data_IF_334522967155
#
_entry.id   IF_334522967155
#
_cell.length_a   1.000
_cell.length_b   1.000
_cell.length_c   1.000
_cell.angle_alpha   90.00
_cell.angle_beta   90.00
_cell.angle_gamma   90.00
#
_symmetry.space_group_name_H-M   'P 1'
#
loop_
_entity.id
_entity.type
_entity.pdbx_description
1 polymer ?
#
# COMPACT_ATOMS: atom_id res chain seq x y z
N UNK A 1 2.21 19.13 12.23
CA UNK A 1 1.10 18.40 11.07
C UNK A 1 1.71 17.82 9.85
N UNK A 2 0.58 16.96 9.49
CA UNK A 2 1.95 16.17 8.07
C UNK A 2 1.09 17.40 6.88
N UNK A 3 1.81 17.61 5.66
CA UNK A 3 1.65 18.36 4.25
C UNK A 3 2.48 18.40 3.82
N UNK A 4 2.19 19.77 2.53
CA UNK A 4 3.39 19.92 1.83
C UNK A 4 3.03 19.83 0.06
N UNK A 5 3.78 20.23 -0.66
CA UNK A 5 3.76 20.38 -2.11
C UNK A 5 3.46 19.28 -3.40
N UNK A 6 3.76 17.67 -2.56
CA UNK A 6 3.28 16.48 -3.22
C UNK A 6 2.18 16.91 -4.31
N UNK A 7 2.40 15.87 -4.98
CA UNK A 7 0.70 15.63 -5.75
C UNK A 7 0.71 14.43 -5.96
N UNK A 8 -0.47 13.69 -6.15
CA UNK A 8 -0.97 12.51 -6.12
C UNK A 8 -2.03 12.34 -7.16
N UNK A 9 -2.28 11.30 -8.03
CA UNK A 9 -3.63 11.19 -8.62
C UNK A 9 -3.87 9.45 -8.90
N UNK A 10 -5.09 9.32 -8.91
CA UNK A 10 -5.66 8.01 -8.97
C UNK A 10 -6.56 7.72 -9.72
N UNK A 11 -6.30 7.44 -11.46
CA UNK A 11 -6.75 7.18 -12.52
C UNK A 11 -7.07 6.09 -12.56
N UNK A 12 -8.51 5.54 -13.16
CA UNK A 12 -8.40 4.41 -14.24
C UNK A 12 -8.25 4.41 -15.33
N UNK A 13 -7.68 2.93 -15.63
CA UNK A 13 -6.88 3.09 -17.10
C UNK A 13 -7.45 1.81 -17.88
N UNK A 14 -8.23 1.62 -19.20
CA UNK A 14 -8.75 0.47 -19.42
C UNK A 14 -8.01 0.89 -21.02
N UNK A 15 -7.47 -0.58 -21.67
CA UNK A 15 -6.59 -0.63 -22.75
C UNK A 15 -7.52 -1.10 -23.88
N UNK A 16 -9.00 -1.03 -23.86
CA UNK A 16 -9.95 -1.26 -25.03
C UNK A 16 -9.97 -0.49 -25.97
N UNK A 17 -9.03 0.74 -25.42
CA UNK A 17 -9.60 2.38 -26.74
C UNK A 17 -8.21 2.57 -27.49
N UNK A 18 -6.80 1.66 -27.51
CA UNK A 18 -5.80 1.69 -28.69
C UNK A 18 -5.79 0.36 -29.36
N UNK A 19 -6.29 0.73 -30.44
CA UNK A 19 -5.70 -0.35 -31.83
C UNK A 19 -4.22 -0.36 -32.15
N UNK A 20 -3.41 -1.30 -31.04
CA UNK A 20 -2.02 -1.75 -31.03
C UNK A 20 -2.19 -3.07 -31.49
N UNK A 21 -1.18 -3.24 -32.96
CA UNK A 21 -1.19 -5.07 -32.58
C UNK A 21 -0.29 -5.73 -31.86
N UNK A 22 -0.92 -6.54 -30.36
CA UNK A 22 -0.38 -7.96 -29.94
C UNK A 22 0.53 -8.57 -30.25
N UNK A 23 2.15 -8.52 -30.39
CA UNK A 23 3.03 -9.25 -30.74
C UNK A 23 3.99 -8.97 -29.35
N UNK A 24 4.16 -9.68 -28.41
CA UNK A 24 4.87 -10.18 -27.39
C UNK A 24 4.47 -11.50 -26.66
N UNK A 25 4.26 -12.45 -26.58
CA UNK A 25 4.22 -13.58 -25.68
C UNK A 25 4.90 -13.70 -24.13
N UNK A 26 4.71 -12.92 -23.25
CA UNK A 26 5.41 -12.90 -21.98
C UNK A 26 4.70 -11.99 -21.15
N UNK A 27 4.22 -11.90 -20.10
CA UNK A 27 3.19 -11.13 -19.30
C UNK A 27 2.71 -10.38 -19.93
N UNK A 28 1.53 -10.43 -20.60
CA UNK A 28 0.54 -9.76 -20.85
C UNK A 28 -0.35 -8.60 -19.80
N UNK A 29 0.14 -7.50 -20.40
CA UNK A 29 -0.49 -6.07 -19.71
C UNK A 29 -2.01 -6.46 -19.45
N UNK A 30 -2.50 -6.24 -17.81
CA UNK A 30 -3.84 -6.20 -17.96
C UNK A 30 -4.89 -5.51 -18.76
N UNK A 31 -6.14 -5.93 -19.15
CA UNK A 31 -7.48 -4.96 -19.98
C UNK A 31 -7.47 -3.58 -18.94
N UNK A 32 -6.92 -3.49 -17.83
CA UNK A 32 -7.79 -2.28 -17.21
C UNK A 32 -6.65 -2.34 -15.51
N UNK A 33 -6.38 -1.37 -15.35
CA UNK A 33 -5.86 -1.01 -14.22
C UNK A 33 -6.15 -0.09 -13.16
N UNK A 34 -5.64 0.41 -12.21
CA UNK A 34 -5.57 1.50 -11.18
C UNK A 34 -4.05 2.07 -11.80
N UNK A 35 -4.21 3.48 -11.80
CA UNK A 35 -2.37 4.00 -12.22
C UNK A 35 -2.93 5.34 -10.79
N UNK A 36 -1.42 5.17 -9.69
CA UNK A 36 -1.22 5.80 -8.86
C UNK A 36 -0.44 6.95 -9.34
N UNK A 37 -0.10 8.04 -9.42
CA UNK A 37 0.95 8.39 -9.85
C UNK A 37 1.04 9.77 -9.25
N UNK A 38 1.88 10.99 -9.65
CA UNK A 38 2.61 12.35 -9.14
C UNK A 38 4.00 12.01 -8.91
N UNK A 39 3.76 13.81 -8.15
CA UNK A 39 5.42 14.26 -8.04
C UNK A 39 5.27 14.35 -6.88
N UNK A 40 6.51 13.44 -6.01
CA UNK A 40 6.79 13.84 -4.16
C UNK A 40 8.09 15.06 -4.54
N UNK A 41 7.64 15.92 -3.55
CA UNK A 41 7.91 17.27 -3.08
C UNK A 41 8.45 17.05 -1.44
N UNK A 42 9.26 17.61 -1.51
CA UNK A 42 9.66 17.84 0.14
C UNK A 42 9.95 19.15 0.72
N UNK A 43 9.32 20.18 0.14
CA UNK A 43 9.20 21.34 -0.08
C UNK A 43 8.23 21.74 1.52
N UNK A 44 8.70 22.23 2.13
CA UNK A 44 7.76 22.93 3.47
C UNK A 44 7.16 24.08 3.38
N UNK A 45 5.53 24.33 3.01
CA UNK A 45 5.10 24.86 2.57
C UNK A 45 5.29 26.66 3.74
N UNK A 46 5.81 27.66 3.19
CA UNK A 46 6.44 28.88 4.04
C UNK A 46 5.33 29.44 4.45
N UNK A 47 3.96 29.21 4.00
CA UNK A 47 2.84 29.97 4.38
C UNK A 47 2.17 29.55 5.75
N UNK A 48 2.60 28.00 6.32
CA UNK A 48 2.35 26.88 7.02
C UNK A 48 3.55 26.17 7.99
N UNK A 49 3.69 27.70 9.11
CA UNK A 49 5.14 27.06 9.84
C UNK A 49 4.76 25.26 10.28
N UNK A 50 3.58 25.53 11.06
CA UNK A 50 3.18 24.20 11.54
C UNK A 50 3.32 22.68 11.12
N UNK A 51 3.67 22.42 9.56
CA UNK A 51 3.73 21.32 8.63
C UNK A 51 5.59 21.44 8.88
N UNK A 52 5.05 20.23 9.90
CA UNK A 52 7.00 19.41 10.20
C UNK A 52 7.60 18.52 8.64
N UNK A 53 6.57 17.74 8.23
CA UNK A 53 6.99 16.38 7.12
C UNK A 53 6.07 16.23 6.15
N UNK A 54 6.49 16.63 5.07
CA UNK A 54 6.38 16.71 3.60
C UNK A 54 6.80 14.90 2.58
N UNK A 55 6.62 15.36 1.51
CA UNK A 55 7.39 14.08 0.56
C UNK A 55 6.33 12.73 1.16
N UNK A 56 5.08 12.89 1.22
CA UNK A 56 4.13 11.43 0.79
C UNK A 56 3.24 11.85 -0.07
N UNK A 57 3.05 10.63 -0.38
CA UNK A 57 1.65 10.45 -1.44
C UNK A 57 1.06 9.06 -1.31
N UNK A 58 -0.20 8.93 -0.81
CA UNK A 58 -1.00 7.93 -0.24
C UNK A 58 -2.44 7.86 -0.80
N UNK A 59 -2.86 6.85 -1.03
CA UNK A 59 -4.31 6.72 -1.24
C UNK A 59 -4.90 5.35 -0.52
N UNK A 60 -6.15 5.23 -0.29
CA UNK A 60 -6.55 4.01 0.55
C UNK A 60 -8.16 3.83 -0.08
N UNK A 61 -9.00 2.50 0.22
CA UNK A 61 -10.27 2.66 -0.41
C UNK A 61 -11.10 2.61 0.66
N UNK A 62 -12.34 3.32 0.15
CA UNK A 62 -13.53 4.24 1.24
C UNK A 62 -14.06 3.37 2.11
N UNK A 63 -14.39 3.36 2.96
CA UNK A 63 -15.08 2.41 3.45
C UNK A 63 -15.92 1.43 3.13
N UNK A 64 -16.77 0.71 3.63
CA UNK A 64 -17.66 -0.46 2.95
C UNK A 64 -18.91 0.25 3.59
N UNK A 65 -20.16 0.18 2.26
CA UNK A 65 -20.83 0.54 2.74
C UNK A 65 -21.91 0.14 3.74
N UNK A 66 -22.09 0.65 4.76
CA UNK A 66 -23.03 0.36 6.28
C UNK A 66 -23.98 -0.49 5.76
N UNK A 67 -24.52 -1.53 6.74
CA UNK A 67 -25.54 -2.25 6.69
C UNK A 67 -26.58 -1.61 7.97
N UNK A 68 -27.62 -2.14 7.64
CA UNK A 68 -28.83 -1.90 8.97
C UNK A 68 -28.26 -2.56 10.29
N UNK A 69 -26.95 -3.50 10.45
CA UNK A 69 -26.36 -3.98 11.28
C UNK A 69 -25.36 -3.20 11.68
N UNK A 70 -25.17 -1.69 11.13
CA UNK A 70 -23.71 -1.08 11.67
C UNK A 70 -22.53 -0.81 10.58
N UNK A 71 -21.40 -0.71 10.55
CA UNK A 71 -20.43 -0.81 9.95
C UNK A 71 -20.24 -1.91 9.44
N UNK A 72 -20.17 -1.77 7.94
CA UNK A 72 -19.47 -3.22 7.06
C UNK A 72 -17.64 -3.21 7.45
N UNK A 73 -17.23 -4.66 7.68
CA UNK A 73 -15.85 -5.16 7.06
C UNK A 73 -15.49 -6.32 6.46
N UNK A 74 -14.39 -6.31 5.93
CA UNK A 74 -13.45 -7.70 5.78
C UNK A 74 -13.35 -8.72 6.19
N UNK A 75 -14.05 -9.60 6.53
CA UNK A 75 -13.65 -10.80 7.06
C UNK A 75 -11.96 -11.67 6.29
N UNK A 76 -11.03 -11.64 6.70
CA UNK A 76 -9.57 -11.94 5.97
C UNK A 76 -9.57 -13.30 6.58
N UNK A 77 -9.68 -13.31 8.03
CA UNK A 77 -9.30 -14.27 8.72
C UNK A 77 -9.35 -16.04 7.90
N UNK A 78 -10.44 -16.21 7.21
CA UNK A 78 -10.17 -17.24 6.03
C UNK A 78 -8.81 -17.35 5.22
N UNK A 79 -7.89 -16.19 5.19
CA UNK A 79 -7.09 -16.35 4.29
C UNK A 79 -5.97 -15.73 4.99
N UNK A 80 -4.65 -16.43 4.07
CA UNK A 80 -3.03 -16.89 4.96
C UNK A 80 -2.85 -15.25 4.12
N UNK A 81 -2.94 -14.88 2.77
CA UNK A 81 -1.81 -13.58 2.25
C UNK A 81 -3.16 -12.58 1.81
N UNK A 82 -2.67 -11.66 1.56
CA UNK A 82 -2.87 -10.01 0.64
C UNK A 82 -1.99 -10.35 -0.66
N UNK A 83 -2.77 -10.39 -1.84
CA UNK A 83 -2.05 -10.66 -3.28
C UNK A 83 -2.40 -9.19 -3.62
N UNK A 84 -1.42 -8.43 -4.42
CA UNK A 84 -1.90 -7.38 -5.21
C UNK A 84 -0.68 -7.85 -6.70
N UNK A 85 -1.38 -7.34 -7.32
CA UNK A 85 -0.71 -7.21 -8.96
C UNK A 85 -0.28 -5.54 -9.05
N UNK A 86 0.69 -6.09 -9.17
CA UNK A 86 1.50 -3.89 -9.88
C UNK A 86 2.29 -4.31 -10.41
N UNK A 87 2.57 -3.17 -11.28
CA UNK A 87 3.83 -2.94 -11.84
C UNK A 87 4.04 -1.50 -11.41
N UNK A 88 5.56 -1.39 -10.94
CA UNK A 88 6.36 -0.59 -10.12
C UNK A 88 7.33 0.15 -10.38
N UNK A 89 7.53 1.40 -10.30
CA UNK A 89 8.44 2.35 -11.12
C UNK A 89 9.80 2.11 -9.72
N UNK A 90 9.89 1.23 -9.42
CA UNK A 90 11.06 0.69 -7.95
C UNK A 90 11.16 1.57 -7.09
N UNK A 91 10.06 2.48 -6.92
CA UNK A 91 10.24 3.27 -5.32
C UNK A 91 9.55 2.15 -4.15
N UNK A 92 9.40 2.59 -2.86
CA UNK A 92 9.63 2.20 -1.63
C UNK A 92 8.31 2.46 -1.36
N UNK A 93 7.13 1.63 -2.00
CA UNK A 93 5.41 1.96 -1.24
C UNK A 93 5.73 1.05 -0.14
N UNK A 94 4.67 1.43 0.69
CA UNK A 94 3.89 0.14 1.69
C UNK A 94 2.74 0.17 1.57
N UNK A 95 1.84 -0.80 2.19
CA UNK A 95 0.72 -1.49 2.06
C UNK A 95 0.11 -0.87 3.19
N UNK A 96 -0.96 0.00 3.79
CA UNK A 96 -1.49 0.07 5.14
C UNK A 96 -3.06 -0.33 4.93
N UNK A 97 -2.87 -1.56 6.12
CA UNK A 97 -3.97 -1.48 6.16
C UNK A 97 -4.98 -0.77 7.69
N UNK A 98 -6.28 -0.50 7.74
CA UNK A 98 -7.01 -0.23 8.77
C UNK A 98 -7.87 -1.04 9.26
N UNK A 99 -8.21 -1.59 10.18
CA UNK A 99 -8.94 -2.39 11.25
C UNK A 99 -9.82 -1.72 12.35
N UNK A 100 -10.78 -2.55 12.52
CA UNK A 100 -11.57 -1.76 13.88
C UNK A 100 -10.81 -1.93 14.84
N UNK A 101 -9.60 -1.23 15.25
CA UNK A 101 -8.46 -1.12 16.25
C UNK A 101 -9.47 -0.41 17.18
N UNK A 102 -8.94 -0.94 18.85
CA UNK A 102 -9.21 0.32 19.75
C UNK A 102 -8.46 1.64 20.11
N UNK A 103 -7.56 1.66 18.70
CA UNK A 103 -7.15 3.40 18.62
C UNK A 103 -7.51 3.71 17.04
N UNK A 104 -8.47 4.28 16.66
CA UNK A 104 -8.75 4.37 15.72
C UNK A 104 -7.57 5.13 14.73
N UNK A 105 -6.64 5.22 15.03
CA UNK A 105 -5.28 5.92 14.57
C UNK A 105 -4.40 4.96 14.00
N UNK A 106 -4.46 3.43 14.63
CA UNK A 106 -3.78 2.76 14.52
C UNK A 106 -3.48 2.21 12.94
N UNK A 107 -2.80 2.07 12.17
CA UNK A 107 -2.35 1.53 10.76
C UNK A 107 -1.90 0.03 11.22
N UNK A 108 -1.52 -0.71 10.24
CA UNK A 108 -0.82 -2.05 9.96
C UNK A 108 -0.16 -1.80 8.86
N UNK A 109 1.10 -1.83 8.85
CA UNK A 109 1.87 -1.34 7.12
C UNK A 109 3.24 -2.34 7.42
N UNK A 110 3.50 -2.65 6.13
CA UNK A 110 3.74 -3.35 5.26
C UNK A 110 4.80 -3.19 4.12
N UNK A 111 5.74 -3.16 4.00
CA UNK A 111 6.86 -2.56 2.76
C UNK A 111 6.05 -3.17 1.15
N UNK A 112 5.73 -2.83 0.80
CA UNK A 112 5.47 -3.38 -1.22
C UNK A 112 6.95 -3.49 -1.65
N UNK A 113 7.36 -4.26 -1.96
CA UNK A 113 8.88 -4.31 -2.65
C UNK A 113 8.04 -5.23 -4.16
N UNK A 114 9.11 -4.16 -5.17
CA UNK A 114 8.94 -4.71 -6.64
C UNK A 114 9.80 -5.27 -6.66
N UNK A 115 10.10 -7.02 -6.82
CA UNK A 115 11.30 -7.68 -7.27
C UNK A 115 11.89 -7.58 -9.01
N UNK A 116 10.96 -7.08 -9.49
CA UNK A 116 10.76 -6.85 -11.31
C UNK A 116 10.18 -5.16 -11.51
N UNK A 117 11.00 -4.02 -11.23
CA UNK A 117 10.10 -2.97 -11.49
C UNK A 117 9.96 -2.87 -13.00
N UNK A 118 8.65 -1.81 -13.47
CA UNK A 118 8.81 -1.84 -14.80
C UNK A 118 7.92 -2.76 -15.83
N UNK A 119 7.67 -3.98 -15.18
CA UNK A 119 6.90 -5.40 -15.32
C UNK A 119 5.90 -5.54 -14.22
N UNK A 120 5.07 -6.13 -15.22
CA UNK A 120 3.45 -6.70 -14.07
C UNK A 120 4.42 -7.97 -12.94
N UNK A 121 3.81 -7.39 -12.10
CA UNK A 121 4.02 -9.05 -11.04
C UNK A 121 2.96 -8.92 -9.99
N UNK A 122 2.52 -10.41 -9.27
CA UNK A 122 2.45 -10.68 -8.51
C UNK A 122 2.79 -10.89 -7.06
N UNK A 123 2.91 -10.03 -5.93
CA UNK A 123 3.07 -9.77 -4.76
C UNK A 123 2.51 -10.20 -3.60
N UNK A 124 2.62 -11.28 -2.97
CA UNK A 124 1.97 -11.67 -1.54
C UNK A 124 2.38 -11.38 -0.20
N UNK A 125 1.42 -11.00 0.47
CA UNK A 125 2.15 -10.67 1.98
C UNK A 125 1.10 -11.36 3.00
N UNK A 126 2.11 -11.71 3.80
CA UNK A 126 1.20 -12.68 5.08
C UNK A 126 0.72 -11.64 6.15
N UNK A 127 -0.91 -12.09 6.45
CA UNK A 127 -1.13 -11.08 7.29
C UNK A 127 -0.04 -10.93 8.38
N UNK A 128 0.05 -12.25 9.29
CA UNK A 128 1.00 -12.11 10.22
C UNK A 128 2.62 -10.89 10.05
N UNK A 129 2.80 -10.35 9.07
CA UNK A 129 3.97 -9.83 8.41
C UNK A 129 3.74 -8.08 8.92
N UNK A 130 2.50 -7.94 8.83
CA UNK A 130 2.34 -6.59 8.95
C UNK A 130 2.42 -5.80 10.37
N UNK A 131 2.94 -4.53 10.67
CA UNK A 131 3.43 -4.15 11.63
C UNK A 131 2.62 -3.02 12.05
N UNK A 132 2.05 -3.35 13.54
CA UNK A 132 1.24 -1.94 13.50
C UNK A 132 1.90 -0.91 14.21
N UNK A 133 1.47 0.40 13.63
CA UNK A 133 2.30 1.77 14.05
C UNK A 133 1.40 2.35 14.21
N UNK A 134 1.41 3.54 14.92
CA UNK A 134 0.64 4.67 14.91
C UNK A 134 1.33 6.53 15.03
N UNK A 135 0.67 7.16 13.85
CA UNK A 135 1.37 8.13 13.42
C UNK A 135 3.25 7.54 13.17
N UNK A 136 3.11 6.67 12.12
CA UNK A 136 3.95 6.42 11.55
C UNK A 136 5.14 5.34 12.51
N UNK A 137 4.91 5.59 13.84
CA UNK A 137 5.84 5.13 14.63
C UNK A 137 5.43 3.70 15.37
N UNK A 138 6.27 2.66 15.13
CA UNK A 138 6.09 1.23 16.07
C UNK A 138 5.65 1.22 17.05
N UNK A 139 4.30 0.82 17.68
CA UNK A 139 4.05 0.84 18.99
C UNK A 139 4.09 -1.03 19.41
N UNK A 140 4.31 -0.95 20.45
CA UNK A 140 4.66 -2.22 21.16
C UNK A 140 3.55 -1.85 22.26
N UNK A 141 2.15 -3.15 22.79
CA UNK A 141 2.87 -4.61 22.54
C UNK A 141 2.16 -5.00 20.74
N UNK A 142 3.29 -4.99 19.64
CA UNK A 142 2.57 -5.82 18.43
C UNK A 142 1.15 -6.84 18.61
N UNK A 143 0.18 -6.00 18.87
CA UNK A 143 -1.13 -6.88 18.30
C UNK A 143 -1.06 -7.39 17.14
N UNK A 144 -1.43 -8.75 17.00
CA UNK A 144 -2.12 -9.31 15.87
C UNK A 144 -3.04 -8.45 15.05
N UNK A 145 -3.27 -8.16 13.79
CA UNK A 145 -4.35 -8.08 12.77
C UNK A 145 -5.42 -8.47 13.23
N UNK A 146 -6.66 -7.50 14.11
CA UNK A 146 -7.72 -8.13 13.62
C UNK A 146 -8.67 -8.48 12.51
N UNK A 147 -8.19 -9.64 11.99
CA UNK A 147 -8.60 -10.45 10.88
C UNK A 147 -9.96 -10.19 10.29
N UNK A 148 -10.57 -10.06 11.50
CA UNK A 148 -12.15 -10.12 11.02
C UNK A 148 -12.84 -8.97 10.68
N UNK A 149 -12.27 -7.93 10.86
CA UNK A 149 -13.09 -6.44 11.22
C UNK A 149 -11.73 -5.42 10.51
N UNK A 150 -11.14 -6.12 8.84
CA UNK A 150 -10.50 -4.99 8.10
C UNK A 150 -11.42 -3.91 7.44
N UNK A 151 -11.11 -2.59 7.62
CA UNK A 151 -11.82 -1.68 7.16
C UNK A 151 -11.38 -1.43 5.71
N UNK A 152 -9.73 -0.95 5.29
CA UNK A 152 -9.84 -0.11 4.08
C UNK A 152 -8.06 -0.72 3.85
N UNK A 153 -7.41 -1.16 2.80
CA UNK A 153 -6.58 -0.91 2.29
C UNK A 153 -5.71 -0.28 1.57
N UNK A 154 -4.74 0.31 1.57
CA UNK A 154 -4.47 1.66 1.24
C UNK A 154 -2.81 1.54 0.49
N UNK A 155 -2.35 2.20 -0.46
CA UNK A 155 -1.06 2.16 -0.33
C UNK A 155 -0.11 3.96 -0.27
N UNK A 156 1.01 3.74 0.16
CA UNK A 156 1.57 4.92 0.89
C UNK A 156 2.83 5.05 0.34
N UNK A 157 3.52 6.22 -0.36
CA UNK A 157 4.36 6.62 -0.30
C UNK A 157 5.50 7.26 0.47
N UNK A 158 6.23 6.89 0.84
CA UNK A 158 6.89 8.01 2.47
C UNK A 158 8.59 7.72 2.32
N UNK A 159 9.19 7.77 0.86
CA UNK A 159 10.05 7.73 0.27
C UNK A 159 11.37 8.86 0.74
N UNK A 160 10.48 10.07 0.72
CA UNK A 160 10.81 11.54 0.87
C UNK A 160 11.51 12.09 -0.62
N UNK A 161 11.89 10.85 -1.35
CA UNK A 161 12.74 11.30 -2.69
C UNK A 161 12.03 11.83 -3.88
N UNK A 162 12.75 13.42 -3.61
CA UNK A 162 12.01 14.27 -4.88
C UNK A 162 11.92 13.41 -5.74
N UNK A 163 10.79 13.73 -6.97
CA UNK A 163 10.51 13.62 -8.27
C UNK A 163 9.06 12.55 -8.46
N UNK A 164 9.00 12.21 -9.79
CA UNK A 164 7.88 11.68 -10.14
C UNK A 164 7.94 10.09 -9.82
N UNK A 165 6.45 9.86 -9.43
CA UNK A 165 6.34 8.29 -8.73
C UNK A 165 4.91 7.69 -9.88
N UNK A 166 5.17 6.44 -9.99
CA UNK A 166 3.87 5.60 -10.50
C UNK A 166 4.06 3.92 -10.31
N UNK A 167 3.15 3.60 -9.70
CA UNK A 167 2.19 2.47 -9.29
C UNK A 167 0.85 2.38 -10.18
N UNK A 168 0.89 0.95 -10.75
CA UNK A 168 -0.09 0.53 -11.45
C UNK A 168 -0.53 -0.53 -10.94
N UNK A 169 -2.22 -0.89 -10.39
CA UNK A 169 -3.02 -1.92 -9.40
C UNK A 169 -3.65 -2.49 -10.61
N UNK A 170 -3.65 -4.02 -10.76
CA UNK A 170 -4.59 -4.09 -11.28
C UNK A 170 -5.70 -4.88 -10.26
N UNK A 171 -5.04 -5.51 -9.66
CA UNK A 171 -6.03 -6.41 -8.27
C UNK A 171 -5.77 -5.95 -7.07
N UNK A 172 -6.22 -6.21 -5.92
CA UNK A 172 -6.25 -6.57 -4.61
C UNK A 172 -7.50 -7.68 -4.07
N UNK A 173 -6.20 -8.82 -3.75
CA UNK A 173 -7.36 -9.48 -3.37
C UNK A 173 -6.72 -10.66 -1.51
N UNK A 174 -7.60 -11.15 -1.23
CA UNK A 174 -7.23 -12.08 -0.37
C UNK A 174 -6.85 -13.56 -0.73
N UNK A 175 -6.15 -14.67 -0.51
CA UNK A 175 -6.09 -15.80 -1.02
C UNK A 175 -5.42 -16.64 0.29
N UNK A 176 -5.34 -17.89 -0.34
CA UNK A 176 -4.57 -18.98 0.25
C UNK A 176 -3.55 -19.71 -1.00
N UNK A 177 -4.01 -19.75 -1.82
CA UNK A 177 -3.22 -19.88 -3.06
C UNK A 177 -2.04 -19.14 -3.70
N UNK A 178 -0.72 -19.50 -3.58
CA UNK A 178 0.30 -19.17 -4.13
C UNK A 178 0.16 -19.62 -5.29
N UNK A 179 0.54 -18.34 -6.31
CA UNK A 179 0.62 -18.54 -7.76
C UNK A 179 1.42 -18.68 -8.42
N UNK A 180 2.19 -19.25 -9.13
CA UNK A 180 3.33 -19.93 -9.52
C UNK A 180 4.43 -18.74 -9.67
N UNK A 181 4.03 -17.79 -10.67
CA UNK A 181 4.87 -16.50 -10.22
C UNK A 181 5.19 -15.54 -9.40
N UNK A 182 4.31 -15.81 -8.34
CA UNK A 182 3.85 -14.95 -6.95
C UNK A 182 5.56 -14.39 -6.55
N UNK A 183 5.95 -13.25 -6.39
CA UNK A 183 6.33 -12.89 -5.32
C UNK A 183 6.12 -13.07 -3.63
N UNK A 184 6.52 -14.04 -3.05
CA UNK A 184 5.99 -14.14 -1.73
C UNK A 184 7.28 -13.22 -0.83
N UNK A 185 6.33 -12.68 0.05
CA UNK A 185 7.10 -11.80 1.09
C UNK A 185 7.77 -12.30 1.73
N UNK A 186 9.14 -12.26 2.02
CA UNK A 186 10.05 -12.59 2.89
C UNK A 186 10.06 -11.30 4.67
N UNK A 187 9.67 -12.06 5.65
CA UNK A 187 10.16 -10.86 7.25
C UNK A 187 11.38 -10.69 6.70
N UNK A 188 11.75 -9.51 6.89
CA UNK A 188 12.91 -8.75 6.46
C UNK A 188 13.50 -8.08 7.52
N UNK A 189 14.68 -7.03 7.29
CA UNK A 189 14.59 -5.96 8.11
C UNK A 189 13.86 -4.91 8.01
N UNK A 190 13.04 -4.42 8.93
CA UNK A 190 11.96 -3.18 8.77
C UNK A 190 12.83 -1.92 8.92
N UNK A 191 13.06 -1.08 8.01
CA UNK A 191 12.94 0.48 8.45
C UNK A 191 12.33 0.73 9.20
N UNK A 192 11.10 0.10 9.74
CA UNK A 192 10.02 1.16 11.18
C UNK A 192 11.19 1.10 11.96
N UNK A 193 10.84 2.50 12.65
CA UNK A 193 11.64 2.52 13.96
C UNK A 193 10.25 2.75 15.39
N UNK A 194 10.69 2.83 16.46
CA UNK A 194 10.40 2.54 17.51
C UNK A 194 10.24 4.30 17.72
N UNK A 195 9.11 4.38 19.02
CA UNK A 195 9.65 5.48 19.44
C UNK A 195 10.70 6.12 19.78
N UNK A 196 11.85 5.33 20.57
CA UNK A 196 13.39 4.81 20.94
C UNK A 196 14.30 5.32 19.41
N UNK A 197 13.76 5.05 18.45
CA UNK A 197 14.55 5.13 17.20
C UNK A 197 15.25 4.02 16.72
N UNK A 198 15.05 3.18 17.55
CA UNK A 198 15.57 1.15 17.55
C UNK A 198 14.86 0.78 15.56
N UNK A 199 15.45 0.48 14.80
CA UNK A 199 15.11 0.01 14.06
C UNK A 199 14.17 -1.41 14.00
N UNK A 200 13.60 -1.79 13.80
CA UNK A 200 12.49 -3.59 14.63
C UNK A 200 12.87 -4.01 12.93
N UNK A 201 12.55 -5.48 13.05
CA UNK A 201 12.78 -6.85 12.19
C UNK A 201 11.09 -7.15 12.14
N UNK A 202 10.92 -7.30 10.83
CA UNK A 202 9.74 -7.87 10.66
C UNK A 202 8.87 -8.85 11.32
#
# INVERSE_FOLDING_TARGET
MIGGSSKSHLDFISTDTTNSPSNAAGSSSPSSYARFHGQISTSLPTDRPNIQRSGYAAFRTPDQRPTLFGRSVWDIDPYAYLALRIKSDGRSYFVNLQTEAVEPTDLHQHRLFAKRPGQWETVMIKWNDFVRTNHGFVVEPQTEILRQKVRTVGIGLTDRVEGPFELCIEKVWATNEVAEDATVMKSGASELKNKRGERIQW
#
